data_IF_643891855905
#
_entry.id   IF_643891855905
#
_cell.length_a   1.000
_cell.length_b   1.000
_cell.length_c   1.000
_cell.angle_alpha   90.00
_cell.angle_beta   90.00
_cell.angle_gamma   90.00
#
_symmetry.space_group_name_H-M   'P 1'
#
loop_
_entity.id
_entity.type
_entity.pdbx_description
1 polymer ?
#
# COMPACT_ATOMS: atom_id res chain seq x y z
N UNK A 1 24.81 -17.24 -6.81
CA UNK A 1 24.38 -16.38 -7.25
C UNK A 1 24.62 -15.13 -6.01
N UNK A 2 25.31 -13.90 -6.61
CA UNK A 2 25.62 -12.96 -5.34
C UNK A 2 24.76 -12.64 -4.67
N UNK A 3 24.38 -12.33 -3.27
CA UNK A 3 23.43 -12.12 -2.70
C UNK A 3 23.12 -10.62 -2.96
N UNK A 4 22.04 -10.49 -2.67
CA UNK A 4 21.26 -9.08 -3.33
C UNK A 4 21.31 -8.09 -2.54
N UNK A 5 22.00 -6.89 -2.28
CA UNK A 5 22.03 -6.35 -1.35
C UNK A 5 21.52 -5.45 -1.31
N UNK A 6 20.28 -5.67 -0.40
CA UNK A 6 18.75 -4.85 -0.44
C UNK A 6 18.85 -4.32 0.58
N UNK A 7 19.86 -4.37 1.52
CA UNK A 7 20.34 -2.83 2.59
C UNK A 7 19.59 -1.29 2.06
N UNK A 8 19.73 -0.72 1.11
CA UNK A 8 19.76 0.46 0.64
C UNK A 8 18.58 0.68 -0.32
N UNK A 9 18.15 -0.43 -1.16
CA UNK A 9 17.30 -0.57 -1.92
C UNK A 9 16.08 -0.03 -1.99
N UNK A 10 14.93 0.00 -2.58
CA UNK A 10 13.23 0.46 -2.08
C UNK A 10 12.77 -0.79 -3.06
N UNK A 11 12.01 -1.12 -2.06
CA UNK A 11 10.64 -2.30 -2.89
C UNK A 11 9.99 -2.05 -3.50
N UNK A 12 9.49 -0.66 -3.54
CA UNK A 12 8.78 0.09 -4.70
C UNK A 12 9.33 1.05 -5.03
N UNK A 13 9.51 1.01 -6.12
CA UNK A 13 10.07 2.02 -7.30
C UNK A 13 9.88 2.64 -8.10
N UNK A 14 10.34 3.78 -9.42
CA UNK A 14 10.02 3.95 -10.28
C UNK A 14 11.23 4.05 -11.45
N UNK A 15 10.67 3.99 -12.89
CA UNK A 15 11.82 4.62 -13.42
C UNK A 15 11.59 6.32 -13.96
N UNK A 16 12.16 6.75 -14.00
CA UNK A 16 11.83 8.38 -14.29
C UNK A 16 12.02 8.17 -16.24
N UNK A 17 12.10 9.55 -16.87
CA UNK A 17 12.12 9.31 -18.09
C UNK A 17 13.56 9.65 -18.37
N UNK A 18 14.77 9.83 -17.60
CA UNK A 18 15.84 9.81 -17.85
C UNK A 18 16.59 8.11 -17.75
N UNK A 19 15.79 7.21 -16.96
CA UNK A 19 16.63 6.16 -17.24
C UNK A 19 16.85 5.46 -15.73
N UNK A 20 16.73 6.88 -14.46
CA UNK A 20 17.11 6.53 -13.38
C UNK A 20 16.14 5.80 -12.23
N UNK A 21 16.07 5.15 -11.66
CA UNK A 21 15.38 4.18 -10.60
C UNK A 21 14.94 5.18 -9.04
N UNK A 22 14.21 5.92 -8.94
CA UNK A 22 13.57 6.39 -7.83
C UNK A 22 12.96 5.87 -6.68
N UNK A 23 12.79 6.12 -5.59
CA UNK A 23 11.63 5.42 -4.52
C UNK A 23 10.82 6.19 -4.83
N UNK A 24 9.48 5.19 -4.66
CA UNK A 24 8.00 5.52 -4.77
C UNK A 24 7.96 6.42 -3.92
N UNK A 25 7.07 8.11 -4.10
CA UNK A 25 6.50 8.65 -3.24
C UNK A 25 5.25 8.62 -2.86
N UNK A 26 5.00 8.55 -1.12
CA UNK A 26 4.08 7.89 -0.33
C UNK A 26 2.21 8.12 -1.20
N UNK A 27 2.50 9.88 -1.39
CA UNK A 27 1.21 10.22 -2.26
C UNK A 27 0.74 9.10 -3.42
N UNK A 28 1.69 8.50 -4.35
CA UNK A 28 1.68 7.59 -5.04
C UNK A 28 0.37 6.78 -5.03
N UNK A 29 0.28 6.27 -4.31
CA UNK A 29 -0.34 5.17 -3.96
C UNK A 29 -2.11 5.58 -3.84
N UNK A 30 -2.25 6.74 -2.85
CA UNK A 30 -3.79 7.80 -3.14
C UNK A 30 -4.08 8.24 -4.40
N UNK A 31 -3.20 8.56 -5.40
CA UNK A 31 -3.47 8.98 -6.56
C UNK A 31 -4.09 8.01 -7.69
N UNK A 32 -3.18 6.81 -7.45
CA UNK A 32 -3.91 5.69 -8.11
C UNK A 32 -5.41 5.10 -7.55
N UNK A 33 -5.63 5.19 -6.52
CA UNK A 33 -6.91 4.54 -5.91
C UNK A 33 -7.70 5.71 -6.31
N UNK A 34 -7.37 7.26 -6.22
CA UNK A 34 -8.56 8.32 -6.61
C UNK A 34 -8.75 7.73 -8.18
N UNK A 35 -7.57 7.75 -9.03
CA UNK A 35 -8.06 7.26 -10.07
C UNK A 35 -9.00 6.05 -10.23
N UNK A 36 -8.64 4.90 -9.75
CA UNK A 36 -9.69 4.03 -9.73
C UNK A 36 -11.11 4.08 -9.23
N UNK A 37 -10.91 5.22 -8.50
CA UNK A 37 -12.98 5.51 -7.74
C UNK A 37 -13.20 6.18 -8.54
N UNK A 38 -12.37 7.27 -9.04
CA UNK A 38 -13.91 8.27 -10.31
C UNK A 38 -13.47 7.26 -11.57
N UNK A 39 -12.24 6.39 -12.30
CA UNK A 39 -13.26 5.80 -13.46
C UNK A 39 -14.18 4.52 -13.09
N UNK A 40 -14.06 4.09 -11.89
CA UNK A 40 -15.17 2.90 -11.66
C UNK A 40 -16.28 3.70 -10.12
N UNK A 41 -16.96 4.88 -10.24
CA UNK A 41 -17.75 5.60 -9.61
C UNK A 41 -17.34 5.00 -8.42
N UNK A 42 -16.98 4.62 -7.65
CA UNK A 42 -17.15 4.04 -6.41
C UNK A 42 -17.23 4.83 -5.00
N UNK A 43 -17.46 4.81 -3.94
CA UNK A 43 -17.58 5.07 -2.90
C UNK A 43 -16.21 5.47 -2.50
N UNK A 44 -15.64 6.86 -2.24
CA UNK A 44 -14.47 7.66 -1.64
C UNK A 44 -13.83 6.55 -0.39
N UNK A 45 -12.56 5.98 -0.50
CA UNK A 45 -11.96 5.33 0.28
C UNK A 45 -10.41 5.76 0.39
N UNK A 46 -9.84 5.70 1.60
CA UNK A 46 -8.03 5.87 1.19
C UNK A 46 -7.47 4.56 1.86
N UNK A 47 -6.37 4.05 1.63
CA UNK A 47 -5.16 3.25 1.99
C UNK A 47 -5.48 2.97 3.46
N UNK A 48 -5.41 4.42 4.23
CA UNK A 48 -6.04 3.72 5.77
C UNK A 48 -7.17 3.68 5.75
N UNK A 49 -8.65 3.99 5.10
CA UNK A 49 -10.14 3.03 5.09
C UNK A 49 -9.78 1.63 4.83
N UNK A 50 -8.82 1.18 3.99
CA UNK A 50 -8.66 -0.13 3.77
C UNK A 50 -7.84 -0.76 4.63
N UNK A 51 -7.24 -0.16 5.69
CA UNK A 51 -6.48 -0.66 7.17
C UNK A 51 -7.69 -0.96 8.04
N UNK A 52 -8.15 -0.19 8.00
CA UNK A 52 -9.81 -0.68 9.31
C UNK A 52 -10.71 -1.78 8.48
N UNK A 53 -11.07 -1.68 7.34
CA UNK A 53 -11.89 -2.98 6.57
C UNK A 53 -11.15 -4.21 7.27
N UNK A 54 -9.25 -4.20 6.94
CA UNK A 54 -8.43 -5.49 7.48
C UNK A 54 -8.79 -5.52 8.38
N UNK A 55 -8.41 -4.46 9.68
CA UNK A 55 -8.71 -4.97 10.87
C UNK A 55 -10.25 -5.57 11.04
N UNK A 56 -11.52 -4.28 10.86
CA UNK A 56 -12.82 -5.14 11.32
C UNK A 56 -12.77 -6.57 10.86
N UNK A 57 -12.09 -6.91 9.37
CA UNK A 57 -12.94 -8.64 9.05
C UNK A 57 -12.18 -9.49 9.64
N UNK A 58 -11.00 -9.07 10.23
CA UNK A 58 -9.41 -9.66 11.20
C UNK A 58 -10.52 -9.70 12.46
N UNK A 59 -11.46 -9.07 13.17
CA UNK A 59 -11.87 -8.96 14.23
C UNK A 59 -13.59 -10.41 13.73
N UNK A 60 -14.21 -9.80 12.90
CA UNK A 60 -15.29 -10.93 12.34
C UNK A 60 -14.66 -12.00 12.18
N UNK A 61 -13.64 -12.63 11.70
CA UNK A 61 -13.26 -14.25 11.84
C UNK A 61 -12.85 -14.58 13.22
N UNK A 62 -12.44 -14.07 13.97
CA UNK A 62 -12.66 -13.98 15.71
C UNK A 62 -10.85 -14.09 15.50
N UNK A 63 -10.37 -13.27 15.27
CA UNK A 63 -8.94 -12.93 15.27
C UNK A 63 -9.01 -12.07 16.70
N UNK A 64 -8.55 -12.03 17.89
CA UNK A 64 -8.76 -11.35 18.56
C UNK A 64 -8.07 -9.64 19.19
N UNK A 65 -8.82 -8.42 18.97
CA UNK A 65 -8.63 -7.14 19.17
C UNK A 65 -7.34 -7.21 19.69
N UNK A 66 -6.34 -7.80 20.49
CA UNK A 66 -4.89 -6.98 20.46
C UNK A 66 -4.05 -7.70 19.69
N UNK A 67 -4.20 -9.02 18.82
CA UNK A 67 -3.83 -9.76 17.92
C UNK A 67 -3.80 -9.11 16.60
N UNK A 68 -5.22 -8.21 16.55
CA UNK A 68 -5.33 -7.37 14.93
C UNK A 68 -5.11 -6.11 15.41
N UNK A 69 -4.58 -5.72 16.04
CA UNK A 69 -3.66 -4.28 16.59
C UNK A 69 -2.36 -4.24 16.34
N UNK A 70 -1.62 -5.78 16.46
CA UNK A 70 -0.63 -5.87 16.33
C UNK A 70 0.49 -6.16 14.51
N UNK A 71 -1.63 -6.28 13.48
CA UNK A 71 -0.83 -6.51 11.93
C UNK A 71 -1.46 -5.16 11.84
#
# INVERSE_FOLDING_TARGET
>A
VAPLSIEQDFIFTYCTRTGSIEPLHADYINNVLSRIIRKHGLRKISPHGFRHTHATLMIEIGVDPVNTAKR
#
